data_IF_709400705098
#
_entry.id   IF_709400705098
#
_cell.length_a   1.000
_cell.length_b   1.000
_cell.length_c   1.000
_cell.angle_alpha   90.00
_cell.angle_beta   90.00
_cell.angle_gamma   90.00
#
_symmetry.space_group_name_H-M   'P 1'
#
loop_
_entity.id
_entity.type
_entity.pdbx_description
1 polymer ?
#
# COMPACT_ATOMS: atom_id res chain seq x y z
N UNK A 1 17.04 -7.28 28.02
CA UNK A 1 17.21 -6.36 26.59
C UNK A 1 16.15 -6.52 25.50
N UNK A 2 15.36 -5.75 24.75
CA UNK A 2 14.49 -5.64 24.08
C UNK A 2 15.33 -6.24 22.90
N UNK A 3 14.65 -7.24 22.03
CA UNK A 3 14.85 -7.95 20.63
C UNK A 3 15.16 -6.34 19.77
N UNK A 4 16.54 -6.56 19.41
CA UNK A 4 16.64 -5.93 17.56
C UNK A 4 15.68 -6.13 16.73
N UNK A 5 14.19 -6.70 16.80
CA UNK A 5 13.56 -7.17 16.16
C UNK A 5 12.40 -6.44 15.12
N UNK A 6 12.21 -5.14 15.84
CA UNK A 6 11.18 -4.56 15.79
C UNK A 6 11.15 -3.25 14.85
N UNK A 7 12.24 -2.58 14.35
CA UNK A 7 12.39 -1.91 13.55
C UNK A 7 11.74 -1.94 11.78
N UNK A 8 11.86 -3.31 11.35
CA UNK A 8 11.39 -3.91 10.14
C UNK A 8 9.84 -3.71 9.94
N UNK A 9 9.35 -4.29 10.75
CA UNK A 9 7.60 -4.80 10.80
C UNK A 9 6.90 -3.56 10.63
N UNK A 10 6.13 -3.65 9.62
CA UNK A 10 5.50 -2.79 8.61
C UNK A 10 3.60 -2.17 9.60
N UNK A 11 3.81 -1.86 10.78
CA UNK A 11 2.66 -1.99 11.31
C UNK A 11 0.94 -1.80 10.89
N UNK A 12 -0.07 -2.31 10.84
CA UNK A 12 -1.30 -2.04 10.40
C UNK A 12 -1.96 -0.63 10.92
N UNK A 13 -2.83 0.03 10.54
CA UNK A 13 -3.44 0.92 10.73
C UNK A 13 -3.87 0.65 12.09
N UNK A 14 -4.52 -0.33 12.99
CA UNK A 14 -5.20 -0.72 14.02
C UNK A 14 -4.21 -1.01 14.95
N UNK A 15 -2.76 -1.45 14.71
CA UNK A 15 -1.49 -1.47 15.34
C UNK A 15 -1.58 0.04 16.01
N UNK A 16 -1.11 0.77 14.66
CA UNK A 16 -0.36 2.08 14.82
C UNK A 16 -1.78 2.90 15.84
N UNK A 17 -2.81 2.51 15.49
CA UNK A 17 -4.01 3.07 16.53
C UNK A 17 -3.93 2.97 17.58
N UNK A 18 -3.65 1.63 17.96
CA UNK A 18 -3.95 1.47 19.73
C UNK A 18 -2.38 1.61 19.92
N UNK A 19 -1.07 2.15 19.62
CA UNK A 19 0.06 2.35 20.29
C UNK A 19 0.02 3.76 20.54
N UNK A 20 -0.62 4.84 19.44
CA UNK A 20 -1.05 5.76 19.53
C UNK A 20 -1.70 6.09 20.71
N UNK A 21 -2.66 5.45 20.34
CA UNK A 21 -3.76 5.84 21.90
C UNK A 21 -3.36 5.23 23.17
N UNK A 22 -2.31 4.55 23.58
CA UNK A 22 -1.43 4.18 24.45
C UNK A 22 -0.37 4.83 25.05
N UNK A 23 0.24 5.70 23.73
CA UNK A 23 1.38 7.28 24.06
C UNK A 23 0.57 8.12 24.55
N UNK A 24 -0.69 8.50 23.96
CA UNK A 24 -1.60 9.73 24.20
C UNK A 24 -2.49 9.93 25.16
N UNK A 25 -3.07 8.20 25.62
CA UNK A 25 -2.84 8.16 27.31
C UNK A 25 -2.48 9.26 28.77
N UNK A 26 -1.51 9.38 28.01
CA UNK A 26 -0.04 10.06 29.00
C UNK A 26 0.40 11.20 28.67
N UNK A 27 -0.24 11.95 27.72
CA UNK A 27 0.33 13.51 27.50
C UNK A 27 -1.01 14.54 27.86
N UNK A 28 -0.33 15.83 28.20
CA UNK A 28 -1.47 16.91 28.08
C UNK A 28 -1.50 17.39 27.23
N UNK A 29 -1.18 17.81 26.25
CA UNK A 29 -1.16 18.63 24.88
C UNK A 29 -2.03 18.24 23.72
N UNK A 30 -2.51 17.23 24.07
CA UNK A 30 -3.89 17.00 22.85
C UNK A 30 -5.01 16.58 23.20
N UNK A 31 -6.00 17.05 22.63
CA UNK A 31 -7.83 16.94 23.36
C UNK A 31 -7.80 15.23 23.31
N UNK A 32 -8.19 14.72 24.49
CA UNK A 32 -8.45 13.44 24.50
C UNK A 32 -9.57 13.10 23.08
N UNK A 33 -9.45 11.53 22.42
CA UNK A 33 -9.68 11.22 21.48
C UNK A 33 -9.40 11.51 20.03
N UNK A 34 -8.72 12.83 19.76
CA UNK A 34 -7.99 13.04 18.66
C UNK A 34 -7.30 12.03 18.01
N UNK A 35 -6.82 10.90 18.20
CA UNK A 35 -5.95 9.54 17.28
C UNK A 35 -7.52 8.87 16.68
N UNK A 36 -8.64 8.85 17.54
CA UNK A 36 -9.41 8.07 17.08
C UNK A 36 -10.53 8.83 16.10
N UNK A 37 -10.35 10.26 16.86
CA UNK A 37 -11.07 11.21 15.41
C UNK A 37 -10.34 11.29 13.99
N UNK A 38 -9.09 11.03 14.25
CA UNK A 38 -8.33 10.72 12.67
C UNK A 38 -8.13 9.98 12.17
N UNK A 39 -8.41 8.32 13.12
CA UNK A 39 -8.48 7.29 12.35
C UNK A 39 -9.84 7.16 11.76
N UNK A 40 -10.76 7.78 11.93
CA UNK A 40 -12.31 8.10 11.72
C UNK A 40 -12.45 8.83 10.41
N UNK A 41 -11.57 9.95 10.28
CA UNK A 41 -11.66 10.81 9.16
C UNK A 41 -11.01 10.17 7.76
N UNK A 42 -9.81 9.14 8.13
CA UNK A 42 -9.14 8.11 7.32
C UNK A 42 -10.14 7.15 6.86
N UNK A 43 -10.84 6.58 7.48
CA UNK A 43 -12.19 5.31 7.37
C UNK A 43 -12.65 6.06 6.64
N UNK A 44 -13.75 7.00 6.73
CA UNK A 44 -14.44 8.07 5.97
C UNK A 44 -13.74 8.38 4.24
N UNK A 45 -12.57 8.38 4.66
CA UNK A 45 -12.04 9.28 2.99
C UNK A 45 -11.83 7.25 2.24
N UNK A 46 -11.44 6.37 3.25
CA UNK A 46 -11.17 4.64 2.17
C UNK A 46 -12.78 4.90 2.05
N UNK A 47 -13.88 4.92 2.97
CA UNK A 47 -15.81 4.84 1.79
C UNK A 47 -15.52 5.31 1.07
N UNK A 48 -15.43 6.41 0.80
CA UNK A 48 -15.64 7.60 -0.27
C UNK A 48 -14.61 6.98 -1.34
N UNK A 49 -13.91 6.34 -1.21
CA UNK A 49 -12.90 5.54 -2.53
C UNK A 49 -13.55 4.54 -3.09
N UNK A 50 -14.27 3.60 -2.03
CA UNK A 50 -14.78 2.13 -2.00
C UNK A 50 -16.15 2.44 -2.95
N UNK A 51 -16.71 3.43 -2.26
CA UNK A 51 -18.01 4.37 -3.24
C UNK A 51 -18.07 4.86 -4.23
N UNK A 52 -17.26 5.64 -4.20
CA UNK A 52 -16.83 5.57 -5.80
C UNK A 52 -16.55 4.89 -6.87
N UNK A 53 -15.71 3.97 -6.46
CA UNK A 53 -15.42 3.07 -7.68
C UNK A 53 -16.67 2.27 -7.80
N UNK A 54 -17.67 1.93 -6.68
CA UNK A 54 -18.82 1.07 -6.93
C UNK A 54 -19.94 2.11 -7.85
N UNK A 55 -20.09 3.20 -7.80
CA UNK A 55 -20.80 3.99 -8.70
C UNK A 55 -19.90 4.05 -10.27
N UNK A 56 -18.91 4.11 -10.11
CA UNK A 56 -18.21 3.92 -11.23
C UNK A 56 -18.46 2.38 -12.14
N UNK A 57 -18.81 1.50 -11.23
CA UNK A 57 -18.82 -0.06 -11.89
C UNK A 57 -20.27 -0.27 -12.12
N UNK A 58 -21.46 0.69 -11.99
CA UNK A 58 -22.42 0.51 -12.07
C UNK A 58 -22.72 0.64 -13.91
N UNK A 59 -23.81 -0.04 -14.35
CA UNK A 59 -24.16 -0.02 -15.66
C UNK A 59 -25.01 0.38 -16.13
N UNK A 60 -25.58 0.78 -17.14
CA UNK A 60 -26.92 0.97 -17.81
C UNK A 60 -27.93 -0.30 -17.34
N UNK A 61 -27.38 -1.29 -17.26
CA UNK A 61 -28.36 -2.65 -16.87
C UNK A 61 -28.20 -2.92 -15.29
N UNK A 62 -27.74 -2.32 -14.43
CA UNK A 62 -28.22 -2.46 -13.05
C UNK A 62 -28.98 -2.36 -12.76
N UNK A 63 -29.41 -3.10 -11.47
CA UNK A 63 -30.97 -3.13 -11.16
C UNK A 63 -31.38 -2.15 -10.02
N UNK A 64 -32.31 -1.37 -10.02
CA UNK A 64 -32.86 -0.48 -8.86
C UNK A 64 -32.77 -0.87 -7.33
N UNK A 65 -32.45 -1.84 -7.08
CA UNK A 65 -31.75 -2.43 -6.15
C UNK A 65 -30.49 -2.15 -5.33
N UNK A 66 -29.68 -2.27 -6.64
CA UNK A 66 -28.07 -2.09 -6.49
C UNK A 66 -27.57 -0.80 -7.20
N UNK A 67 -28.82 0.22 -7.81
CA UNK A 67 -28.59 1.81 -7.46
C UNK A 67 -28.90 2.00 -6.36
N UNK A 68 -30.02 1.69 -5.42
CA UNK A 68 -30.40 1.70 -4.35
C UNK A 68 -29.44 1.91 -3.17
N UNK A 69 -29.13 0.68 -3.14
CA UNK A 69 -27.70 0.23 -2.35
C UNK A 69 -26.79 1.39 -2.04
N UNK A 70 -25.87 1.39 -3.39
CA UNK A 70 -24.92 2.59 -3.42
C UNK A 70 -25.83 3.88 -3.24
N UNK A 71 -26.79 4.44 -3.04
CA UNK A 71 -27.22 5.48 -2.96
C UNK A 71 -27.47 5.36 -1.39
N UNK A 72 -27.64 4.45 -0.95
CA UNK A 72 -27.97 3.96 0.97
C UNK A 72 -26.64 4.30 1.38
N UNK A 73 -25.50 3.89 1.06
CA UNK A 73 -24.16 4.15 1.42
C UNK A 73 -23.50 5.10 0.81
N UNK A 74 -24.01 6.26 -0.10
CA UNK A 74 -23.57 7.16 -0.11
C UNK A 74 -24.47 8.36 0.60
N UNK A 75 -25.21 8.04 0.69
CA UNK A 75 -26.50 9.29 2.16
C UNK A 75 -25.69 9.13 3.63
N UNK A 76 -25.23 8.18 3.84
CA UNK A 76 -25.12 7.61 4.68
C UNK A 76 -23.12 8.32 5.31
N UNK A 77 -22.49 8.31 3.88
CA UNK A 77 -21.21 8.64 3.99
C UNK A 77 -21.68 9.90 4.01
N UNK A 78 -22.21 10.71 3.52
CA UNK A 78 -22.60 12.51 3.81
C UNK A 78 -22.91 12.52 4.73
N UNK A 79 -23.36 12.00 5.68
CA UNK A 79 -23.50 12.27 6.96
C UNK A 79 -22.57 11.39 8.22
N UNK A 80 -22.10 10.90 7.81
CA UNK A 80 -20.28 10.68 8.38
C UNK A 80 -19.70 12.06 8.35
N UNK A 81 -19.74 12.46 7.15
CA UNK A 81 -18.91 13.49 7.10
C UNK A 81 -19.27 14.53 7.56
N UNK A 82 -20.75 14.76 7.35
CA UNK A 82 -20.94 16.22 8.16
C UNK A 82 -20.97 15.83 9.71
N UNK A 83 -20.97 15.11 10.24
CA UNK A 83 -20.32 14.84 12.15
C UNK A 83 -18.72 14.62 12.10
N UNK A 84 -18.43 14.48 10.84
CA UNK A 84 -16.82 14.86 11.14
C UNK A 84 -16.16 16.44 11.26
N UNK A 85 -17.05 16.90 10.17
CA UNK A 85 -16.84 18.63 10.06
C UNK A 85 -17.34 18.56 11.62
N UNK A 86 -18.48 18.50 12.11
CA UNK A 86 -19.01 19.48 12.72
C UNK A 86 -18.10 19.02 14.39
N UNK A 87 -17.26 17.93 14.36
CA UNK A 87 -16.22 17.80 15.62
C UNK A 87 -14.98 18.22 15.51
N UNK A 88 -14.62 19.12 14.03
CA UNK A 88 -13.98 19.31 13.73
C UNK A 88 -12.85 20.66 14.85
N UNK A 89 -13.77 21.37 14.80
CA UNK A 89 -13.55 22.25 16.21
C UNK A 89 -13.31 22.28 16.96
N UNK A 90 -13.62 20.72 17.71
CA UNK A 90 -13.21 21.04 19.14
C UNK A 90 -11.47 20.31 19.07
N UNK A 91 -11.38 19.19 17.57
CA UNK A 91 -9.72 18.74 17.64
C UNK A 91 -8.93 20.06 17.26
N UNK A 92 -9.62 20.83 15.94
CA UNK A 92 -8.55 21.84 15.60
C UNK A 92 -8.27 23.32 15.64
N UNK A 93 -9.86 23.18 16.55
CA UNK A 93 -10.08 24.90 16.98
C UNK A 93 -10.52 25.79 16.13
N UNK A 94 -11.34 26.68 16.46
CA UNK A 94 -12.24 28.08 15.32
C UNK A 94 -11.20 28.34 14.35
N UNK A 95 -10.00 28.37 14.37
CA UNK A 95 -9.66 29.30 13.38
C UNK A 95 -9.00 29.16 12.17
N UNK A 96 -9.23 27.79 11.85
CA UNK A 96 -9.45 26.86 10.26
C UNK A 96 -10.80 26.67 9.70
N UNK A 97 -12.07 26.77 10.10
CA UNK A 97 -13.15 26.81 9.49
C UNK A 97 -13.58 27.96 8.79
N UNK A 98 -12.79 29.04 8.59
CA UNK A 98 -13.34 30.19 7.58
C UNK A 98 -12.13 30.48 6.65
N UNK A 99 -11.43 29.01 6.43
CA UNK A 99 -10.63 28.93 5.24
C UNK A 99 -11.10 28.61 3.95
N UNK A 100 -11.92 29.97 3.13
CA UNK A 100 -12.58 29.86 2.11
C UNK A 100 -11.64 29.42 0.66
N UNK A 101 -13.06 29.14 0.14
CA UNK A 101 -12.63 28.01 -1.18
C UNK A 101 -11.17 28.17 -2.20
N UNK A 102 -10.38 28.25 -1.53
CA UNK A 102 -9.30 28.77 -2.28
C UNK A 102 -8.44 26.85 -2.64
N UNK A 103 -8.27 26.63 -3.75
CA UNK A 103 -7.42 25.44 -4.41
C UNK A 103 -7.28 24.28 -3.69
N UNK A 104 -7.96 23.45 -2.96
CA UNK A 104 -8.01 22.41 -3.65
C UNK A 104 -7.99 21.91 -4.69
N UNK A 105 -5.99 22.06 -5.16
CA UNK A 105 -5.90 21.45 -6.13
C UNK A 105 -6.61 20.86 -7.48
N UNK A 106 -6.81 21.24 -8.60
CA UNK A 106 -7.73 21.05 -9.55
C UNK A 106 -6.80 19.59 -10.44
N UNK A 107 -5.58 19.31 -9.54
CA UNK A 107 -5.16 18.08 -9.73
C UNK A 107 -5.78 16.79 -8.61
N UNK A 108 -6.44 17.09 -8.14
CA UNK A 108 -7.30 15.91 -7.45
C UNK A 108 -7.90 15.16 -8.41
N UNK A 109 -8.61 16.41 -9.71
CA UNK A 109 -9.34 15.76 -10.88
C UNK A 109 -8.55 14.92 -11.49
N UNK A 110 -6.67 15.06 -11.71
CA UNK A 110 -6.38 14.67 -12.87
C UNK A 110 -6.21 13.42 -13.32
N UNK A 111 -6.22 12.38 -12.06
CA UNK A 111 -5.92 11.18 -12.07
C UNK A 111 -7.47 10.55 -12.05
N UNK A 112 -8.50 10.83 -11.75
CA UNK A 112 -9.84 10.85 -12.22
C UNK A 112 -10.60 10.52 -13.52
N UNK A 113 -9.51 11.39 -14.27
CA UNK A 113 -9.73 11.87 -15.72
C UNK A 113 -9.15 10.70 -17.07
N UNK A 114 -8.34 9.78 -16.06
CA UNK A 114 -7.97 8.76 -17.50
C UNK A 114 -8.42 7.52 -17.89
N UNK A 115 -9.88 7.53 -17.51
CA UNK A 115 -10.56 6.55 -18.16
C UNK A 115 -11.64 7.15 -18.18
N UNK A 116 -11.86 8.86 -18.79
CA UNK A 116 -12.83 9.43 -19.71
C UNK A 116 -13.17 8.60 -21.03
N UNK A 117 -14.38 7.31 -20.44
CA UNK A 117 -15.42 7.24 -21.54
C UNK A 117 -16.40 8.41 -21.76
N UNK A 118 -16.16 9.29 -22.99
CA UNK A 118 -16.77 10.71 -22.73
C UNK A 118 -18.41 10.23 -23.09
N UNK A 119 -18.94 9.20 -22.97
CA UNK A 119 -20.30 8.36 -23.18
C UNK A 119 -20.98 8.04 -21.76
N UNK A 120 -19.83 8.01 -20.92
CA UNK A 120 -21.01 7.03 -19.36
C UNK A 120 -21.67 8.08 -19.21
N UNK A 121 -23.23 7.64 -19.34
CA UNK A 121 -24.72 7.85 -18.92
C UNK A 121 -24.54 7.72 -17.60
N UNK A 122 -23.72 8.32 -16.77
CA UNK A 122 -23.65 7.39 -14.98
C UNK A 122 -25.38 7.52 -14.89
N UNK A 123 -25.66 6.06 -14.40
CA UNK A 123 -27.32 6.36 -13.99
C UNK A 123 -27.35 6.85 -12.79
N UNK A 124 -26.59 7.87 -12.16
CA UNK A 124 -26.94 8.14 -10.75
C UNK A 124 -26.33 9.49 -10.97
N UNK A 125 -26.71 10.65 -10.14
CA UNK A 125 -26.86 12.13 -10.63
C UNK A 125 -25.29 12.20 -10.04
N UNK A 126 -24.54 13.20 -10.29
CA UNK A 126 -23.30 13.73 -9.79
C UNK A 126 -23.63 14.16 -8.27
N UNK A 127 -23.00 13.31 -7.45
CA UNK A 127 -22.70 14.08 -5.82
C UNK A 127 -21.49 14.35 -5.35
N UNK A 128 -21.38 15.47 -5.47
CA UNK A 128 -19.96 15.84 -4.67
C UNK A 128 -19.84 15.21 -3.65
N UNK A 129 -18.76 15.30 -2.70
CA UNK A 129 -18.08 14.43 -1.66
C UNK A 129 -17.63 15.69 -1.42
N UNK A 130 -17.96 16.66 -0.40
CA UNK A 130 -17.07 17.95 0.18
C UNK A 130 -15.77 16.81 0.68
N UNK A 131 -14.72 17.71 0.49
CA UNK A 131 -13.28 17.46 1.15
C UNK A 131 -13.14 17.22 2.47
N UNK A 132 -13.01 16.29 2.93
CA UNK A 132 -12.27 15.87 4.37
C UNK A 132 -11.21 17.04 4.87
N UNK A 133 -11.69 18.00 5.93
CA UNK A 133 -11.08 18.71 6.77
C UNK A 133 -9.69 17.65 7.62
N UNK A 134 -8.72 17.25 6.87
CA UNK A 134 -7.89 16.30 7.85
C UNK A 134 -6.53 17.54 7.83
N UNK A 135 -5.59 17.39 8.71
CA UNK A 135 -4.72 18.16 8.85
C UNK A 135 -3.57 18.14 7.32
N UNK A 136 -3.50 17.25 7.31
CA UNK A 136 -2.37 17.05 6.48
C UNK A 136 -2.95 17.10 4.49
N UNK A 137 -4.40 17.59 4.77
CA UNK A 137 -4.90 17.98 3.14
C UNK A 137 -4.68 19.76 3.63
N UNK A 138 -4.44 20.39 4.69
CA UNK A 138 -4.34 21.75 4.84
C UNK A 138 -2.40 22.01 3.94
N UNK A 139 -1.57 20.75 3.96
CA UNK A 139 -0.28 21.00 4.42
C UNK A 139 0.44 21.43 5.25
N UNK A 140 1.54 20.39 4.98
CA UNK A 140 2.34 21.24 7.05
C UNK A 140 2.83 22.24 6.70
N UNK A 141 3.39 23.21 5.82
CA UNK A 141 3.50 24.26 6.37
C UNK A 141 1.95 25.55 7.27
N UNK A 142 0.95 25.20 6.64
CA UNK A 142 -0.69 25.65 7.29
C UNK A 142 -0.34 25.25 8.76
N UNK A 143 -0.32 23.21 8.87
CA UNK A 143 -0.43 22.83 10.47
C UNK A 143 0.40 23.68 11.09
N UNK A 144 1.53 23.79 10.43
CA UNK A 144 2.75 24.48 11.73
C UNK A 144 2.14 25.87 11.72
N UNK A 145 1.79 26.39 11.06
CA UNK A 145 1.15 28.07 11.37
C UNK A 145 -0.02 27.82 12.67
N UNK A 146 -0.92 27.08 11.98
CA UNK A 146 -1.90 26.87 13.07
C UNK A 146 -1.69 25.87 14.09
N UNK A 147 -0.52 25.49 14.58
CA UNK A 147 -0.32 25.21 15.89
C UNK A 147 -0.92 23.25 15.95
N UNK A 148 -0.83 23.07 14.52
CA UNK A 148 -1.64 21.63 14.21
C UNK A 148 -0.29 20.29 13.79
N UNK A 149 0.96 20.99 14.15
CA UNK A 149 1.96 19.82 13.33
C UNK A 149 1.66 18.50 14.41
N UNK A 150 1.72 18.42 15.65
CA UNK A 150 1.29 17.49 16.74
C UNK A 150 0.10 16.97 15.66
N UNK A 151 -0.77 17.35 15.36
CA UNK A 151 -2.01 16.26 14.79
C UNK A 151 -1.66 15.52 13.46
N UNK A 152 -0.75 16.66 12.74
CA UNK A 152 -0.36 16.02 11.31
C UNK A 152 1.05 14.73 11.27
N UNK A 153 1.63 14.97 12.11
CA UNK A 153 2.25 13.72 12.65
C UNK A 153 1.84 12.86 12.82
N UNK A 154 0.38 12.78 13.99
CA UNK A 154 -0.13 11.39 14.33
C UNK A 154 -0.86 11.27 12.81
N UNK A 155 -2.03 11.78 12.10
CA UNK A 155 -2.16 11.63 10.66
C UNK A 155 -1.07 10.88 9.67
N UNK A 156 -0.03 10.97 9.63
CA UNK A 156 0.71 10.56 8.87
C UNK A 156 1.41 9.02 9.50
N UNK A 157 1.30 8.96 10.88
CA UNK A 157 1.59 7.81 10.87
C UNK A 157 -0.16 6.80 10.79
N UNK A 158 -0.55 6.98 10.74
CA UNK A 158 -2.15 6.73 11.15
C UNK A 158 -2.03 6.37 8.86
N UNK A 159 -1.52 7.19 8.43
CA UNK A 159 -1.40 6.96 6.99
C UNK A 159 -0.82 5.88 6.32
N UNK A 160 0.43 5.56 7.11
CA UNK A 160 1.75 5.04 6.94
C UNK A 160 0.98 3.32 7.23
N UNK A 161 0.01 3.24 8.40
CA UNK A 161 -0.60 1.92 8.80
C UNK A 161 -1.21 1.85 7.61
N UNK A 162 -2.72 2.56 7.37
CA UNK A 162 -3.14 2.44 5.61
C UNK A 162 -2.10 2.20 4.48
N UNK A 163 -1.11 2.49 4.22
CA UNK A 163 -0.55 2.43 3.68
C UNK A 163 0.05 0.61 3.64
N UNK A 164 -0.12 0.14 4.40
CA UNK A 164 0.56 -0.50 4.53
C UNK A 164 -0.50 -2.11 4.81
N UNK A 165 -1.44 -1.62 5.15
CA UNK A 165 -2.96 -2.67 4.78
C UNK A 165 -2.96 -2.26 3.61
N UNK A 166 -3.05 -1.59 2.88
CA UNK A 166 -4.03 -1.18 1.68
C UNK A 166 -2.17 -2.15 0.66
N UNK A 167 -0.96 -2.15 0.90
CA UNK A 167 0.13 -3.47 0.33
C UNK A 167 -0.53 -4.40 0.39
N UNK A 168 -0.68 -4.85 1.72
CA UNK A 168 -1.21 -6.14 2.47
C UNK A 168 -1.84 -6.45 1.25
N UNK A 169 -3.13 -5.82 0.91
CA UNK A 169 -4.53 -6.29 0.79
C UNK A 169 -4.45 -6.67 -1.11
N UNK A 170 -3.31 -5.12 -1.67
CA UNK A 170 -2.81 -5.59 -3.28
C UNK A 170 -2.44 -7.25 -2.91
N UNK A 171 -1.40 -7.97 -2.14
CA UNK A 171 -0.33 -9.15 -2.33
C UNK A 171 -1.43 -9.75 -2.06
N UNK A 172 -2.05 -9.94 -1.42
CA UNK A 172 -3.45 -11.23 -0.94
C UNK A 172 -4.41 -11.02 -2.50
N UNK A 173 -4.78 -9.66 -2.73
CA UNK A 173 -6.04 -9.76 -4.23
C UNK A 173 -5.03 -10.02 -5.51
N UNK A 174 -3.77 -10.50 -5.52
CA UNK A 174 -2.51 -10.66 -6.66
C UNK A 174 -2.57 -12.18 -6.16
N UNK A 175 -2.46 -12.46 -4.98
CA UNK A 175 -2.17 -13.77 -4.69
C UNK A 175 -3.47 -14.83 -5.39
N UNK A 176 -4.47 -14.63 -4.81
CA UNK A 176 -5.80 -14.76 -4.94
C UNK A 176 -6.03 -15.33 -6.09
N UNK A 177 -6.05 -14.02 -7.37
CA UNK A 177 -5.61 -13.97 -8.54
C UNK A 177 -5.21 -14.97 -8.90
N UNK A 178 -3.63 -14.73 -8.78
CA UNK A 178 -3.08 -16.30 -9.33
C UNK A 178 -3.62 -17.93 -8.94
N UNK A 179 -3.99 -17.63 -7.94
CA UNK A 179 -4.74 -19.26 -7.70
C UNK A 179 -6.20 -19.36 -8.32
N UNK A 180 -6.33 -18.42 -8.45
CA UNK A 180 -7.84 -18.19 -9.39
C UNK A 180 -7.90 -18.62 -10.92
N UNK A 181 -7.18 -18.16 -11.68
CA UNK A 181 -6.18 -18.50 -12.78
C UNK A 181 -5.81 -19.81 -13.08
N UNK A 182 -4.77 -20.65 -11.74
CA UNK A 182 -4.05 -21.70 -12.02
C UNK A 182 -5.45 -23.05 -11.94
N UNK A 183 -6.20 -22.88 -10.88
CA UNK A 183 -7.32 -23.91 -10.56
C UNK A 183 -8.40 -23.49 -11.16
N UNK A 184 -8.57 -22.73 -11.52
CA UNK A 184 -10.38 -22.33 -12.41
C UNK A 184 -10.89 -22.03 -13.59
N UNK A 185 -9.33 -20.75 -14.06
CA UNK A 185 -9.42 -20.57 -15.41
C UNK A 185 -8.99 -21.13 -16.45
N UNK A 186 -7.62 -21.93 -16.42
CA UNK A 186 -6.92 -22.67 -16.87
C UNK A 186 -7.80 -24.41 -17.59
N UNK A 187 -7.97 -24.72 -16.55
CA UNK A 187 -8.75 -25.94 -16.95
C UNK A 187 -10.62 -25.88 -16.71
N UNK A 188 -10.78 -24.87 -16.82
CA UNK A 188 -12.25 -24.23 -17.32
C UNK A 188 -12.64 -24.94 -18.86
N UNK A 189 -13.74 -25.75 -19.35
CA UNK A 189 -13.88 -26.32 -20.35
C UNK A 189 -15.08 -26.07 -20.81
N UNK A 190 -15.95 -25.20 -20.04
CA UNK A 190 -16.91 -24.68 -20.95
C UNK A 190 -17.64 -23.57 -20.93
N UNK A 191 -18.03 -23.17 -21.79
CA UNK A 191 -18.19 -21.30 -21.69
C UNK A 191 -19.18 -20.80 -20.24
N UNK A 192 -20.10 -21.44 -19.82
CA UNK A 192 -20.50 -20.87 -18.46
C UNK A 192 -19.81 -21.04 -17.48
N UNK A 193 -18.32 -22.13 -17.17
CA UNK A 193 -17.81 -22.11 -16.14
C UNK A 193 -16.81 -20.96 -16.62
N UNK A 194 -16.14 -20.94 -17.84
CA UNK A 194 -15.39 -19.48 -17.97
C UNK A 194 -16.02 -18.32 -18.20
N UNK A 195 -17.53 -18.23 -18.21
CA UNK A 195 -17.58 -16.90 -17.63
C UNK A 195 -17.81 -16.76 -16.30
N UNK A 196 -18.09 -17.57 -15.52
CA UNK A 196 -18.61 -17.58 -13.99
C UNK A 196 -16.97 -17.22 -13.68
N UNK A 197 -15.89 -17.99 -13.90
CA UNK A 197 -14.00 -17.53 -13.35
C UNK A 197 -13.64 -16.34 -13.70
N UNK A 198 -14.29 -15.79 -14.94
CA UNK A 198 -13.94 -14.61 -15.40
C UNK A 198 -14.71 -13.08 -14.25
N UNK A 199 -15.83 -13.87 -14.29
CA UNK A 199 -16.42 -12.65 -12.88
C UNK A 199 -15.53 -12.77 -11.95
N UNK A 200 -14.89 -13.75 -11.51
CA UNK A 200 -14.47 -13.69 -10.43
C UNK A 200 -13.18 -13.22 -10.02
N UNK A 201 -12.15 -13.15 -11.12
CA UNK A 201 -11.27 -12.46 -11.86
C UNK A 201 -11.66 -10.95 -11.98
N UNK A 202 -12.65 -10.68 -12.28
CA UNK A 202 -13.15 -8.91 -12.49
C UNK A 202 -13.49 -8.52 -11.11
N UNK A 203 -14.01 -9.61 -10.28
CA UNK A 203 -14.27 -8.89 -8.73
C UNK A 203 -13.06 -8.67 -8.08
N UNK A 204 -11.93 -9.63 -8.01
CA UNK A 204 -10.72 -9.17 -7.52
C UNK A 204 -10.05 -7.48 -7.99
N UNK A 205 -10.21 -7.87 -9.51
CA UNK A 205 -9.63 -6.75 -10.24
C UNK A 205 -10.39 -5.43 -9.29
N UNK A 206 -11.67 -5.43 -9.05
CA UNK A 206 -12.36 -4.56 -8.64
C UNK A 206 -12.25 -4.24 -6.73
N UNK A 207 -11.19 -5.42 -6.33
CA UNK A 207 -10.85 -5.09 -5.31
C UNK A 207 -9.13 -4.46 -5.21
N UNK A 208 -7.99 -4.68 -6.13
CA UNK A 208 -7.23 -4.76 -6.13
C UNK A 208 -7.41 -3.17 -6.60
N UNK A 209 -7.61 -2.44 -7.35
CA UNK A 209 -8.16 -1.20 -7.97
C UNK A 209 -7.95 -0.20 -7.11
N UNK A 210 -9.49 -0.74 -5.81
CA UNK A 210 -9.39 0.21 -4.56
C UNK A 210 -8.11 0.31 -3.62
N UNK A 211 -7.54 -0.90 -3.46
CA UNK A 211 -6.57 -0.81 -2.53
C UNK A 211 -5.19 -0.01 -2.96
N UNK A 212 -5.51 -0.04 -4.43
CA UNK A 212 -4.58 0.24 -5.10
C UNK A 212 -4.10 1.94 -4.76
N UNK A 213 -5.78 2.67 -4.89
CA UNK A 213 -5.91 4.32 -4.79
C UNK A 213 -5.75 4.74 -3.29
N UNK A 214 -6.07 4.01 -2.29
CA UNK A 214 -5.39 3.94 -0.98
C UNK A 214 -4.26 4.50 -1.02
N UNK A 215 -3.63 3.17 -1.54
CA UNK A 215 -1.73 3.37 -1.43
C UNK A 215 -1.65 4.90 -2.20
N UNK A 216 -2.01 5.24 -3.45
CA UNK A 216 -1.82 5.95 -4.15
C UNK A 216 -1.84 7.36 -3.36
N UNK A 217 -3.10 7.56 -2.46
CA UNK A 217 -3.11 8.79 -1.93
C UNK A 217 -2.52 8.66 -0.88
N UNK A 218 -2.25 7.92 -0.09
CA UNK A 218 -1.09 7.72 1.02
C UNK A 218 -0.05 8.13 0.93
N UNK A 219 0.68 7.75 -0.20
CA UNK A 219 2.03 8.01 -0.92
C UNK A 219 2.22 9.55 -1.74
N UNK A 220 0.47 9.78 -2.16
CA UNK A 220 0.72 11.57 -2.21
C UNK A 220 1.30 12.39 -1.29
N UNK A 221 0.18 11.68 -0.06
CA UNK A 221 0.46 12.38 1.44
C UNK A 221 1.69 12.53 1.98
N UNK A 222 2.22 10.86 1.98
CA UNK A 222 3.87 11.26 2.41
C UNK A 222 5.13 12.22 1.46
N UNK A 223 4.57 12.34 0.15
CA UNK A 223 5.11 13.03 -0.72
C UNK A 223 5.39 14.31 -0.72
N UNK A 224 4.16 15.25 -0.28
CA UNK A 224 3.94 16.27 -0.23
C UNK A 224 4.09 16.82 1.28
N UNK A 225 4.42 15.54 2.27
CA UNK A 225 5.32 16.07 3.49
C UNK A 225 6.62 16.56 3.66
N UNK A 226 7.12 16.23 2.32
CA UNK A 226 8.81 16.04 2.58
C UNK A 226 9.28 15.06 3.61
N UNK A 227 8.31 13.55 3.88
CA UNK A 227 8.51 12.58 4.80
C UNK A 227 10.54 12.32 4.12
N UNK A 228 10.93 11.97 5.18
CA UNK A 228 12.00 11.02 5.28
C UNK A 228 12.44 10.44 4.39
N UNK A 229 14.11 10.43 3.52
CA UNK A 229 14.74 10.08 3.00
C UNK A 229 14.06 8.14 2.95
N UNK A 230 14.32 7.88 4.25
CA UNK A 230 14.58 6.36 4.29
C UNK A 230 12.61 5.76 4.42
N UNK A 231 11.79 6.77 4.17
CA UNK A 231 10.27 6.44 4.42
C UNK A 231 9.92 6.27 2.61
N UNK A 232 10.56 7.04 2.00
CA UNK A 232 10.51 7.49 0.64
C UNK A 232 11.16 6.02 -0.14
N UNK A 233 12.10 5.54 0.31
CA UNK A 233 13.05 4.40 -0.28
C UNK A 233 11.58 3.61 -0.10
N UNK A 234 11.55 3.40 1.32
CA UNK A 234 10.44 2.00 1.56
C UNK A 234 8.94 2.31 0.74
N UNK A 235 8.25 3.15 0.88
CA UNK A 235 7.17 3.64 0.13
C UNK A 235 7.02 4.26 -1.10
N UNK A 236 7.11 3.34 -2.30
CA UNK A 236 7.76 3.95 -3.73
C UNK A 236 6.44 4.04 -4.37
N UNK A 237 6.24 4.99 -5.77
CA UNK A 237 5.32 4.83 -6.45
C UNK A 237 4.76 3.35 -6.93
N UNK A 238 3.39 3.20 -7.16
CA UNK A 238 3.20 2.21 -7.24
C UNK A 238 2.20 2.05 -9.19
N UNK A 239 3.28 2.38 -9.56
CA UNK A 239 3.06 1.64 -11.37
C UNK A 239 2.28 0.68 -11.69
N UNK A 240 0.98 0.56 -12.66
CA UNK A 240 0.62 -0.04 -13.46
C UNK A 240 0.94 -0.85 -13.44
N UNK A 241 2.12 -1.55 -14.17
CA UNK A 241 3.09 -2.18 -14.49
C UNK A 241 3.72 -3.54 -13.03
N UNK A 242 3.36 -3.18 -11.82
CA UNK A 242 4.06 -3.14 -10.29
C UNK A 242 2.41 -4.65 -10.42
N UNK A 243 1.61 -4.05 -10.79
CA UNK A 243 0.32 -4.89 -10.54
C UNK A 243 -0.14 -6.42 -11.29
N UNK A 244 1.07 -6.08 -12.19
CA UNK A 244 0.52 -7.38 -12.99
C UNK A 244 1.31 -8.73 -12.67
N UNK A 245 0.51 -9.69 -12.68
CA UNK A 245 0.67 -11.24 -11.95
C UNK A 245 1.95 -11.61 -12.57
N UNK A 246 3.34 -11.74 -12.09
CA UNK A 246 4.52 -12.42 -12.47
C UNK A 246 4.10 -13.79 -12.90
N UNK A 247 5.43 -14.29 -13.42
CA UNK A 247 5.64 -16.34 -13.13
C UNK A 247 6.10 -16.34 -12.07
N UNK A 248 6.40 -15.63 -11.33
CA UNK A 248 7.38 -15.74 -9.62
C UNK A 248 6.22 -15.70 -8.74
N UNK A 249 4.95 -14.98 -9.30
CA UNK A 249 3.97 -15.62 -8.17
C UNK A 249 2.52 -16.52 -8.77
N UNK A 250 2.81 -17.05 -9.81
CA UNK A 250 2.41 -17.92 -10.39
C UNK A 250 3.09 -19.89 -9.94
N UNK A 251 4.05 -19.52 -9.92
CA UNK A 251 4.86 -20.95 -9.97
C UNK A 251 5.79 -20.43 -8.60
N UNK A 252 5.84 -20.35 -7.36
CA UNK A 252 6.28 -20.06 -6.55
C UNK A 252 7.81 -21.34 -5.85
N UNK A 253 7.40 -22.58 -6.69
CA UNK A 253 8.41 -23.33 -6.80
C UNK A 253 9.42 -23.68 -7.65
N UNK A 254 9.28 -22.65 -8.96
CA UNK A 254 9.97 -21.95 -9.91
C UNK A 254 11.67 -21.68 -9.37
N UNK A 255 12.34 -21.35 -10.44
CA UNK A 255 14.03 -21.30 -10.17
C UNK A 255 13.92 -19.59 -9.38
N UNK A 256 15.06 -19.66 -8.42
CA UNK A 256 15.33 -18.28 -7.67
C UNK A 256 15.44 -17.09 -8.48
N UNK A 257 16.01 -17.49 -9.53
CA UNK A 257 15.82 -15.93 -10.68
C UNK A 257 14.75 -15.78 -10.89
N UNK A 258 13.22 -16.17 -10.53
CA UNK A 258 12.39 -15.65 -10.88
C UNK A 258 11.91 -14.85 -9.79
N UNK A 259 12.04 -14.88 -8.97
CA UNK A 259 11.80 -14.27 -7.64
C UNK A 259 12.67 -12.54 -7.53
N UNK A 260 13.83 -12.67 -8.28
CA UNK A 260 14.26 -11.26 -8.53
C UNK A 260 13.68 -9.98 -9.48
N UNK A 261 12.34 -10.86 -10.23
CA UNK A 261 11.69 -9.75 -11.18
C UNK A 261 10.09 -9.74 -10.26
N UNK A 262 10.32 -10.16 -8.93
CA UNK A 262 9.23 -9.27 -7.41
C UNK A 262 9.43 -8.06 -7.74
N UNK A 263 8.47 -7.20 -7.41
CA UNK A 263 8.10 -5.86 -7.38
C UNK A 263 8.51 -5.39 -5.86
N UNK A 264 8.61 -4.16 -5.92
CA UNK A 264 9.64 -3.53 -4.32
C UNK A 264 8.23 -3.95 -3.15
N UNK A 265 6.98 -4.04 -2.94
CA UNK A 265 6.17 -4.86 -1.99
C UNK A 265 6.39 -5.40 -1.49
N UNK A 266 6.72 -6.88 -2.56
CA UNK A 266 6.50 -8.22 -2.22
C UNK A 266 8.05 -8.51 -0.69
N UNK A 267 8.68 -7.88 -0.76
CA UNK A 267 9.73 -7.99 0.19
C UNK A 267 9.85 -7.06 1.22
N UNK A 268 8.59 -6.16 1.45
CA UNK A 268 7.98 -6.08 2.70
C UNK A 268 7.71 -6.43 3.76
N UNK A 269 8.05 -6.43 4.92
CA UNK A 269 7.52 -7.24 6.32
C UNK A 269 6.22 -7.08 6.62
N UNK A 270 5.38 -7.32 6.10
CA UNK A 270 3.95 -6.54 6.88
C UNK A 270 3.48 -7.72 7.58
N UNK A 271 3.29 -7.10 8.67
CA UNK A 271 2.77 -8.37 10.03
C UNK A 271 1.35 -8.90 9.49
N UNK A 272 1.99 -10.04 9.88
CA UNK A 272 0.43 -10.97 9.58
C UNK A 272 -0.37 -11.25 10.61
N UNK A 273 -1.35 -10.44 9.94
CA UNK A 273 -3.02 -10.87 10.73
C UNK A 273 -3.07 -12.05 11.09
N UNK A 274 -3.98 -12.98 11.61
CA UNK A 274 -4.17 -13.94 12.19
C UNK A 274 -5.23 -14.60 11.32
N UNK A 275 -5.66 -13.50 9.92
CA UNK A 275 -6.53 -14.63 8.69
C UNK A 275 -5.63 -14.80 7.42
N UNK A 276 -4.12 -15.01 7.67
CA UNK A 276 -3.82 -15.25 6.76
C UNK A 276 -3.56 -16.73 5.82
N UNK A 277 -4.26 -16.45 4.31
CA UNK A 277 -3.77 -18.24 3.56
C UNK A 277 -3.04 -19.15 3.92
N UNK A 278 -2.87 -20.40 4.02
CA UNK A 278 -2.17 -21.05 4.06
C UNK A 278 -1.35 -20.95 2.50
N UNK A 279 -1.70 -20.82 1.85
CA UNK A 279 -0.87 -20.35 0.53
C UNK A 279 0.08 -19.11 0.91
N UNK A 280 -1.09 -18.15 0.99
CA UNK A 280 0.23 -16.79 0.81
C UNK A 280 1.39 -17.11 1.98
N UNK A 281 1.35 -17.68 3.36
CA UNK A 281 1.98 -18.09 4.53
C UNK A 281 3.30 -19.33 3.23
N UNK A 282 3.07 -20.10 2.51
CA UNK A 282 3.96 -20.71 1.86
C UNK A 282 4.23 -19.77 0.80
N UNK A 283 4.14 -18.87 0.36
CA UNK A 283 4.66 -18.67 -0.58
C UNK A 283 5.72 -17.49 -0.16
N UNK A 284 5.28 -16.72 0.96
CA UNK A 284 6.24 -15.67 1.75
C UNK A 284 7.57 -16.89 2.20
N UNK A 285 6.90 -17.75 2.83
CA UNK A 285 8.37 -18.71 3.23
C UNK A 285 9.13 -19.09 2.16
N UNK A 286 8.42 -19.70 0.75
CA UNK A 286 9.27 -19.86 -0.26
C UNK A 286 10.06 -19.08 -0.45
N UNK A 287 9.51 -17.27 -0.94
CA UNK A 287 10.45 -16.01 -0.99
C UNK A 287 11.52 -16.08 0.13
N UNK A 288 11.26 -16.21 1.35
CA UNK A 288 12.21 -15.81 1.82
C UNK A 288 13.64 -17.04 2.13
N UNK A 289 13.38 -17.90 2.17
CA UNK A 289 13.87 -19.05 1.74
C UNK A 289 15.01 -18.98 0.31
N UNK A 290 14.76 -18.71 -1.06
CA UNK A 290 14.71 -18.51 -2.07
C UNK A 290 16.30 -16.89 -1.87
N UNK A 291 15.54 -15.78 -1.12
CA UNK A 291 16.08 -14.76 -1.05
C UNK A 291 17.63 -14.84 -0.05
N UNK A 292 17.46 -15.89 0.87
CA UNK A 292 17.87 -16.48 2.61
C UNK A 292 19.63 -17.83 1.05
N UNK A 293 19.06 -17.99 0.42
CA UNK A 293 19.66 -18.50 -0.09
C UNK A 293 20.73 -18.23 -0.98
N UNK A 294 20.16 -17.37 -2.14
CA UNK A 294 20.71 -16.38 -3.29
C UNK A 294 22.03 -15.12 -2.21
N UNK A 295 21.52 -14.68 -0.52
CA UNK A 295 22.02 -14.51 0.42
C UNK A 295 23.76 -15.16 0.94
N UNK A 296 23.28 -16.42 1.04
CA UNK A 296 24.36 -17.41 1.46
C UNK A 296 25.22 -17.38 0.53
N UNK A 297 24.49 -17.81 -0.99
CA UNK A 297 25.39 -18.09 -2.04
C UNK A 297 26.19 -16.49 -2.07
N UNK A 298 25.66 -15.61 -2.60
CA UNK A 298 26.69 -14.31 -2.40
C UNK A 298 27.89 -14.11 -1.12
N UNK A 299 27.75 -14.58 0.13
CA UNK A 299 28.55 -14.82 1.55
C UNK A 299 29.55 -15.71 0.99
N UNK A 300 29.17 -16.83 0.14
CA UNK A 300 30.62 -18.10 -0.41
C UNK A 300 31.18 -17.54 -1.69
N UNK A 301 30.94 -16.80 -2.74
CA UNK A 301 31.56 -15.70 -3.63
C UNK A 301 32.26 -14.96 -2.95
N UNK A 302 32.03 -14.26 -2.12
CA UNK A 302 33.03 -13.33 -1.78
C UNK A 302 34.29 -13.91 -0.99
N UNK A 303 33.89 -14.97 -0.46
CA UNK A 303 34.64 -16.08 0.53
C UNK A 303 36.18 -16.27 -0.77
N UNK A 304 35.37 -17.34 -1.58
CA UNK A 304 36.14 -17.94 -2.80
C UNK A 304 36.65 -16.32 -3.54
N UNK A 305 36.19 -15.41 -3.79
CA UNK A 305 37.17 -14.43 -4.75
C UNK A 305 38.35 -13.88 -3.90
N UNK A 306 38.06 -13.92 -2.56
CA UNK A 306 39.37 -13.37 -1.66
C UNK A 306 40.63 -14.50 -1.36
N UNK A 307 39.75 -16.01 -1.40
CA UNK A 307 40.70 -16.90 -1.95
C UNK A 307 41.70 -17.35 -2.64
N UNK A 308 40.58 -16.60 -3.80
CA UNK A 308 41.13 -16.82 -5.66
C UNK A 308 42.57 -15.58 -5.78
N UNK A 309 41.72 -14.66 -5.04
CA UNK A 309 43.37 -13.76 -5.56
C UNK A 309 44.47 -13.81 -4.76
N UNK A 310 44.18 -14.24 -3.52
CA UNK A 310 45.19 -15.12 -2.77
C UNK A 310 45.93 -16.14 -3.18
N UNK A 311 45.43 -16.86 -3.55
CA UNK A 311 45.63 -18.25 -4.68
C UNK A 311 46.64 -17.64 -5.64
N UNK A 312 46.03 -16.47 -6.59
CA UNK A 312 46.70 -15.73 -7.27
C UNK A 312 48.10 -14.93 -7.14
N UNK A 313 47.67 -14.83 -6.17
CA UNK A 313 49.47 -13.75 -5.77
C UNK A 313 50.35 -14.99 -5.61
N UNK A 314 49.84 -15.62 -4.96
CA UNK A 314 50.79 -16.76 -4.15
C UNK A 314 51.62 -17.67 -5.44
N UNK A 315 50.66 -18.01 -6.51
CA UNK A 315 51.00 -18.77 -8.29
C UNK A 315 51.66 -17.51 -8.46
N UNK A 316 51.97 -16.43 -8.62
CA UNK A 316 52.73 -15.57 -9.27
C UNK A 316 54.03 -15.33 -8.60
N UNK A 317 54.09 -15.29 -7.39
CA UNK A 317 55.02 -15.38 -6.65
C UNK A 317 55.87 -16.74 -6.71
N UNK A 318 55.21 -17.92 -6.55
CA UNK A 318 55.85 -19.27 -6.65
C UNK A 318 56.78 -19.00 -8.44
N UNK A 319 55.86 -18.62 -9.60
CA UNK A 319 56.50 -18.76 -10.79
C UNK A 319 57.54 -17.57 -10.74
N UNK A 320 57.87 -16.35 -10.10
CA UNK A 320 58.71 -15.53 -9.98
C UNK A 320 59.75 -16.47 -9.53
N UNK A 321 59.92 -16.81 -8.26
CA UNK A 321 61.13 -17.56 -7.54
C UNK A 321 61.08 -19.22 -8.41
N UNK A 322 60.79 -19.71 -9.03
CA UNK A 322 61.17 -20.82 -10.26
C UNK A 322 61.85 -19.81 -11.34
N UNK A 323 61.61 -18.93 -11.80
CA UNK A 323 62.55 -17.97 -13.16
C UNK A 323 63.63 -18.08 -12.61
N UNK A 324 63.65 -17.15 -11.37
CA UNK A 324 64.56 -16.35 -10.94
C UNK A 324 65.65 -17.79 -10.86
N UNK A 325 65.49 -19.10 -10.45
CA UNK A 325 66.18 -20.06 -10.21
C UNK A 325 66.70 -20.91 -11.68
N UNK A 326 66.07 -20.29 -12.62
CA UNK A 326 66.33 -21.03 -13.92
C UNK A 326 67.68 -20.03 -14.70
N UNK A 327 67.46 -18.96 -13.99
CA UNK A 327 68.50 -17.78 -14.65
C UNK A 327 67.95 -17.17 -15.50
N UNK A 328 66.85 -16.49 -15.49
CA UNK A 328 66.36 -15.93 -16.81
C UNK A 328 66.13 -14.38 -16.11
#
# INVERSE_FOLDING_TARGET
>A
MPSTHDFNTAASVRTVEMDLLGQHASSVETPQGTVTWLAQGLAIEESAIHIMKDKRSLKSTTTDIQKLAVIGRMDRLTSDISKFIDAATTYMGSAIVDHDDTTADEVESEWEEQNNDPHSNLPLPFIHIPALPLPLSLGRRNCNEHGLAALADLELQLCIGQANDALQSICYTLADKVVLFCTKVRPASNQSANTRTWGKVHQADTVLSRHTQIYRKCQKVMVSLEADQVLMERYKPLVDQDLKVTTAISDPNGSIHRMENLTWFWTMDIPRDAQESDWMSEFYRINWLCTKAVQDQWKEEVKFIKSEVWWTINFFTSKSRQWEKLGV
#
